data_IF_916935684240
#
_entry.id   IF_916935684240
#
_cell.length_a   1.000
_cell.length_b   1.000
_cell.length_c   1.000
_cell.angle_alpha   90.00
_cell.angle_beta   90.00
_cell.angle_gamma   90.00
#
_symmetry.space_group_name_H-M   'P 1'
#
loop_
_entity.id
_entity.type
_entity.pdbx_description
1 polymer ?
#
# COMPACT_ATOMS: atom_id res chain seq x y z
N UNK A 1 -45.39 -54.14 -40.66
CA UNK A 1 -46.43 -53.22 -40.57
C UNK A 1 -46.26 -53.37 -38.43
N UNK A 2 -46.06 -52.92 -37.44
CA UNK A 2 -46.06 -51.21 -37.67
C UNK A 2 -44.82 -50.78 -36.29
N UNK A 3 -44.01 -50.03 -36.38
CA UNK A 3 -42.86 -49.26 -35.69
C UNK A 3 -43.75 -48.59 -34.17
N UNK A 4 -43.37 -49.06 -32.97
CA UNK A 4 -43.66 -47.81 -31.59
C UNK A 4 -41.79 -47.75 -31.05
N UNK A 5 -41.15 -46.96 -31.61
CA UNK A 5 -41.57 -45.55 -30.75
C UNK A 5 -41.42 -45.07 -29.09
N UNK A 6 -39.96 -45.00 -29.32
CA UNK A 6 -39.44 -44.22 -28.47
C UNK A 6 -40.08 -43.67 -26.67
N UNK A 7 -39.62 -44.32 -25.64
CA UNK A 7 -39.99 -43.28 -24.56
C UNK A 7 -38.45 -42.86 -23.86
N UNK A 8 -37.61 -41.12 -24.03
CA UNK A 8 -36.94 -41.03 -23.49
C UNK A 8 -36.87 -40.84 -22.31
N UNK A 9 -36.15 -41.39 -21.32
CA UNK A 9 -35.60 -41.06 -20.29
C UNK A 9 -35.20 -39.77 -20.25
N UNK A 10 -36.04 -38.42 -19.63
CA UNK A 10 -35.75 -37.47 -19.28
C UNK A 10 -34.78 -37.37 -18.13
N UNK A 11 -33.39 -37.50 -18.41
CA UNK A 11 -32.15 -37.13 -17.10
C UNK A 11 -32.00 -35.49 -16.87
N UNK A 12 -32.96 -35.16 -15.62
CA UNK A 12 -32.93 -33.50 -15.17
C UNK A 12 -31.56 -33.58 -14.40
N UNK A 13 -30.43 -33.14 -15.32
CA UNK A 13 -29.20 -32.94 -15.04
C UNK A 13 -29.81 -31.28 -14.26
N UNK A 14 -29.66 -30.96 -12.87
CA UNK A 14 -29.85 -29.88 -11.93
C UNK A 14 -28.01 -29.05 -12.25
N UNK A 15 -28.08 -28.29 -13.31
CA UNK A 15 -26.85 -27.71 -12.89
C UNK A 15 -27.03 -27.13 -11.56
N UNK A 16 -25.82 -26.83 -10.97
CA UNK A 16 -26.15 -26.12 -9.73
C UNK A 16 -25.35 -24.60 -10.66
N UNK A 17 -26.34 -24.11 -10.79
CA UNK A 17 -25.65 -22.63 -10.91
C UNK A 17 -25.32 -21.98 -9.94
N UNK A 18 -23.98 -21.73 -9.42
CA UNK A 18 -23.20 -20.94 -8.60
C UNK A 18 -23.34 -20.37 -9.21
N UNK A 19 -24.58 -18.88 -8.66
CA UNK A 19 -24.05 -17.43 -8.94
C UNK A 19 -22.44 -17.29 -7.80
N UNK A 20 -22.18 -16.69 -8.48
CA UNK A 20 -20.88 -16.04 -7.88
C UNK A 20 -21.96 -14.45 -7.04
N UNK A 21 -22.26 -14.12 -6.12
CA UNK A 21 -22.77 -13.05 -5.48
C UNK A 21 -22.00 -12.37 -5.54
N UNK A 22 -21.42 -11.28 -6.60
CA UNK A 22 -20.48 -10.16 -5.99
C UNK A 22 -21.16 -9.53 -5.02
N UNK A 23 -20.48 -9.07 -3.91
CA UNK A 23 -20.41 -8.01 -2.50
C UNK A 23 -20.27 -6.81 -3.17
N UNK A 24 -20.64 -5.97 -2.92
CA UNK A 24 -20.44 -4.45 -3.53
C UNK A 24 -19.91 -4.06 -2.01
N UNK A 25 -19.38 -2.37 -2.45
CA UNK A 25 -18.41 -1.81 -1.19
C UNK A 25 -19.75 -1.51 -0.05
N UNK A 26 -18.89 -2.09 1.21
CA UNK A 26 -19.83 -1.52 2.24
C UNK A 26 -20.71 -2.96 3.04
N UNK A 27 -20.41 -3.85 1.93
CA UNK A 27 -21.40 -5.04 2.59
C UNK A 27 -20.61 -6.12 3.61
N UNK A 28 -21.28 -6.21 4.23
CA UNK A 28 -20.53 -7.02 5.73
C UNK A 28 -19.53 -8.08 4.89
N UNK A 29 -18.36 -8.35 5.05
CA UNK A 29 -17.60 -9.52 4.88
C UNK A 29 -17.10 -10.34 6.12
N UNK A 30 -17.39 -9.95 7.58
CA UNK A 30 -16.90 -11.07 8.55
C UNK A 30 -17.04 -10.31 9.48
N UNK A 31 -16.76 -10.96 11.23
CA UNK A 31 -16.79 -10.11 12.16
C UNK A 31 -15.33 -9.92 12.28
N UNK A 32 -15.55 -9.11 13.69
CA UNK A 32 -14.48 -8.97 14.09
C UNK A 32 -14.22 -9.34 15.90
N UNK A 33 -12.99 -9.72 16.03
CA UNK A 33 -12.88 -10.97 17.40
C UNK A 33 -12.12 -9.68 18.07
N UNK A 34 -12.58 -10.30 19.50
CA UNK A 34 -11.45 -9.77 20.48
C UNK A 34 -10.48 -10.96 20.63
N UNK A 35 -9.18 -10.18 21.12
CA UNK A 35 -8.05 -10.87 20.93
C UNK A 35 -7.25 -10.77 22.02
N UNK A 36 -6.83 -11.66 23.15
CA UNK A 36 -5.61 -12.03 23.84
C UNK A 36 -4.34 -11.29 23.85
N UNK A 37 -4.05 -11.41 22.54
CA UNK A 37 -2.98 -11.13 21.80
C UNK A 37 -2.78 -9.30 21.98
N UNK A 38 -1.07 -9.40 23.40
CA UNK A 38 -0.53 -8.00 23.76
C UNK A 38 0.00 -7.61 22.52
N UNK A 39 -0.42 -6.70 21.85
CA UNK A 39 0.19 -6.07 20.48
C UNK A 39 1.26 -4.56 20.67
N UNK A 40 2.48 -4.53 20.64
CA UNK A 40 3.44 -3.29 20.64
C UNK A 40 3.45 -3.17 19.65
N UNK A 41 3.53 -1.84 19.08
CA UNK A 41 4.74 -0.96 18.27
C UNK A 41 5.84 -0.54 18.82
N UNK A 42 7.10 -0.93 18.57
CA UNK A 42 7.86 -0.09 19.66
C UNK A 42 8.12 -0.38 20.46
N UNK A 43 7.25 -0.90 21.35
CA UNK A 43 7.60 -1.61 22.95
C UNK A 43 6.83 -0.58 23.31
N UNK A 44 5.68 -0.23 22.99
CA UNK A 44 4.44 0.62 23.11
C UNK A 44 2.99 -0.08 22.33
N UNK A 45 2.09 -0.10 23.59
CA UNK A 45 0.96 -1.07 23.15
C UNK A 45 -0.07 -0.05 22.19
N UNK A 46 -0.77 -0.87 21.52
CA UNK A 46 -1.30 -0.27 20.20
C UNK A 46 -2.88 -1.59 19.86
N UNK A 47 -3.81 -0.96 20.24
CA UNK A 47 -4.69 -2.25 19.91
C UNK A 47 -5.17 -2.39 18.87
N UNK A 48 -5.25 -3.77 19.42
CA UNK A 48 -5.26 -5.05 18.06
C UNK A 48 -6.60 -5.97 18.32
N UNK A 49 -7.24 -6.48 16.74
CA UNK A 49 -8.54 -7.39 17.35
C UNK A 49 -7.83 -8.47 16.40
N UNK A 50 -8.60 -9.54 16.38
CA UNK A 50 -8.74 -11.10 15.28
C UNK A 50 -9.73 -10.10 14.16
N UNK A 51 -9.28 -10.87 13.00
CA UNK A 51 -9.78 -11.23 11.78
C UNK A 51 -9.53 -12.59 11.02
N UNK A 52 -10.07 -13.66 10.59
CA UNK A 52 -10.02 -15.00 10.25
C UNK A 52 -8.42 -15.70 11.19
N UNK A 53 -8.24 -15.51 12.44
CA UNK A 53 -7.29 -15.65 13.76
C UNK A 53 -5.97 -15.22 13.39
N UNK A 54 -5.94 -14.14 12.54
CA UNK A 54 -4.48 -13.29 12.17
C UNK A 54 -4.86 -11.96 13.24
N UNK A 55 -3.68 -11.23 13.47
CA UNK A 55 -3.80 -10.29 14.54
C UNK A 55 -3.68 -9.10 13.72
N UNK A 56 -4.90 -7.91 13.89
CA UNK A 56 -4.76 -6.95 12.84
C UNK A 56 -5.18 -5.42 13.86
N UNK A 57 -4.45 -4.77 13.54
CA UNK A 57 -4.46 -2.92 14.00
C UNK A 57 -5.09 -1.88 12.99
N UNK A 58 -5.45 -1.13 13.64
CA UNK A 58 -6.50 0.20 12.04
C UNK A 58 -4.96 1.13 12.21
N UNK A 59 -4.71 1.04 10.93
CA UNK A 59 -3.32 1.49 10.28
C UNK A 59 -3.22 3.17 10.55
N UNK A 60 -4.64 4.43 10.49
CA UNK A 60 -4.90 4.98 11.26
C UNK A 60 -4.01 5.11 12.55
N UNK A 61 -3.74 4.33 13.21
CA UNK A 61 -3.58 4.22 14.81
C UNK A 61 -1.77 4.25 14.79
N UNK A 62 -1.26 3.97 13.80
CA UNK A 62 -0.08 4.52 13.81
C UNK A 62 0.53 5.68 13.50
N UNK A 63 -0.34 7.02 13.53
CA UNK A 63 -0.84 7.94 13.24
C UNK A 63 -0.08 8.96 14.70
N UNK A 64 0.38 8.23 15.51
CA UNK A 64 0.46 8.02 17.39
C UNK A 64 1.63 7.48 17.20
N UNK A 65 2.33 6.66 16.90
CA UNK A 65 3.67 6.55 16.68
C UNK A 65 4.81 6.97 15.68
N UNK A 66 4.37 7.88 15.02
CA UNK A 66 5.33 8.65 14.08
C UNK A 66 4.81 8.09 12.02
N UNK A 67 3.83 7.81 12.63
CA UNK A 67 3.25 7.80 10.63
C UNK A 67 2.25 9.21 10.35
N UNK A 68 2.92 9.48 9.40
CA UNK A 68 1.13 10.70 8.63
C UNK A 68 0.37 9.84 8.15
N UNK A 69 -0.68 10.29 8.29
CA UNK A 69 -1.99 9.40 7.77
C UNK A 69 -2.57 10.01 7.31
N UNK A 70 -2.36 10.22 5.62
CA UNK A 70 -3.36 10.69 5.04
C UNK A 70 -4.31 9.69 4.01
N UNK A 71 -5.64 10.14 4.28
CA UNK A 71 -6.79 9.39 3.43
C UNK A 71 -6.82 10.72 2.13
N UNK A 72 -7.30 9.77 1.08
CA UNK A 72 -7.85 10.53 -0.44
C UNK A 72 -9.30 9.80 -0.76
N UNK A 73 -10.62 11.12 -0.15
CA UNK A 73 -11.62 10.12 -0.80
C UNK A 73 -11.97 10.28 -2.31
N UNK A 74 -11.21 10.97 -3.10
CA UNK A 74 -11.54 11.04 -4.29
C UNK A 74 -10.84 9.84 -5.66
N UNK A 75 -9.89 9.33 -4.67
CA UNK A 75 -9.19 8.07 -5.33
C UNK A 75 -9.26 6.76 -4.41
N UNK A 76 -10.42 6.63 -2.89
CA UNK A 76 -10.50 6.29 -2.13
C UNK A 76 -9.11 5.46 -1.71
N UNK A 77 -7.91 5.73 -1.31
CA UNK A 77 -6.57 6.11 -0.37
C UNK A 77 -6.54 6.61 0.50
N UNK A 78 -5.79 5.28 1.53
CA UNK A 78 -5.52 5.57 2.75
C UNK A 78 -3.96 5.67 2.43
N UNK A 79 -2.79 6.50 2.27
CA UNK A 79 -1.59 6.53 2.97
C UNK A 79 -1.49 6.45 4.02
N UNK A 80 -0.83 5.78 4.95
CA UNK A 80 0.22 5.50 6.42
C UNK A 80 1.73 5.32 6.01
N UNK A 81 2.73 6.83 6.11
CA UNK A 81 4.02 7.49 5.84
C UNK A 81 4.78 7.37 6.71
N UNK A 82 6.15 6.42 6.95
CA UNK A 82 6.61 7.14 8.24
C UNK A 82 6.94 8.82 8.26
N UNK A 83 6.94 9.38 9.10
CA UNK A 83 7.08 10.67 9.60
C UNK A 83 8.83 10.60 10.53
N UNK A 84 8.55 10.67 11.54
CA UNK A 84 9.36 10.63 12.71
C UNK A 84 9.05 10.16 13.62
N UNK A 85 10.11 9.48 14.02
CA UNK A 85 9.47 8.50 15.61
C UNK A 85 9.14 9.59 16.66
N UNK A 86 8.03 9.36 17.51
CA UNK A 86 8.06 10.47 18.08
C UNK A 86 8.24 10.50 19.98
N UNK A 87 8.85 11.45 20.20
CA UNK A 87 9.92 11.59 21.51
C UNK A 87 8.80 10.42 22.59
N UNK A 88 7.25 10.47 22.64
CA UNK A 88 6.38 9.03 23.34
C UNK A 88 5.39 9.15 22.52
N UNK A 89 5.03 8.04 22.09
CA UNK A 89 3.56 7.52 21.42
C UNK A 89 2.72 8.54 22.16
N UNK A 90 1.60 9.13 21.44
CA UNK A 90 0.40 9.35 21.66
C UNK A 90 -0.35 8.01 22.55
N UNK A 91 -0.91 8.35 23.68
CA UNK A 91 -1.97 7.67 24.53
C UNK A 91 -3.11 6.98 23.14
N UNK A 92 -3.11 5.54 23.14
CA UNK A 92 -3.90 4.78 22.21
C UNK A 92 -5.14 4.74 22.95
N UNK A 93 -6.31 4.97 22.91
CA UNK A 93 -7.17 4.12 23.65
C UNK A 93 -7.61 2.87 23.50
N UNK A 94 -7.20 1.94 24.71
CA UNK A 94 -7.48 0.43 24.37
C UNK A 94 -9.43 0.37 25.06
N UNK A 95 -9.26 -0.91 23.86
CA UNK A 95 -10.72 -1.15 24.01
C UNK A 95 -11.10 -1.59 25.49
N UNK A 96 -12.58 -1.96 26.32
CA UNK A 96 -12.69 -2.33 27.24
C UNK A 96 -12.42 -3.76 27.31
N UNK A 97 -11.57 -4.71 28.03
CA UNK A 97 -11.76 -5.97 28.54
C UNK A 97 -12.81 -6.80 28.07
N UNK A 98 -13.14 -7.71 26.80
CA UNK A 98 -13.88 -8.79 26.90
C UNK A 98 -13.59 -10.26 26.93
N UNK A 99 -14.49 -10.88 26.72
CA UNK A 99 -13.89 -12.28 26.58
C UNK A 99 -13.20 -12.61 25.01
N UNK A 100 -12.43 -13.39 25.35
CA UNK A 100 -11.66 -13.83 24.35
C UNK A 100 -12.56 -14.55 22.77
N UNK A 101 -12.31 -13.38 21.63
CA UNK A 101 -13.32 -14.67 20.31
C UNK A 101 -14.92 -13.80 20.89
N UNK A 102 -15.36 -13.24 21.68
CA UNK A 102 -16.29 -12.23 21.17
C UNK A 102 -15.99 -11.58 20.22
N UNK A 103 -17.26 -11.24 19.67
CA UNK A 103 -17.89 -10.78 18.37
C UNK A 103 -17.67 -9.22 18.87
N UNK A 104 -16.90 -8.22 18.48
CA UNK A 104 -16.11 -6.93 18.89
C UNK A 104 -16.79 -5.76 17.80
N UNK A 105 -17.02 -6.33 16.35
CA UNK A 105 -17.18 -5.62 15.61
C UNK A 105 -17.43 -6.44 14.13
N UNK A 106 -17.51 -5.78 13.24
CA UNK A 106 -17.33 -6.20 11.68
C UNK A 106 -16.87 -5.71 10.65
N UNK A 107 -15.81 -6.41 10.01
CA UNK A 107 -15.42 -5.78 8.57
C UNK A 107 -16.40 -5.93 7.02
N UNK A 108 -16.28 -5.03 6.40
CA UNK A 108 -16.85 -4.71 5.02
C UNK A 108 -15.86 -4.59 4.06
N UNK A 109 -16.65 -5.13 3.16
CA UNK A 109 -16.28 -5.18 1.72
C UNK A 109 -15.41 -3.74 1.35
N UNK A 110 -14.74 -3.30 0.88
CA UNK A 110 -14.76 -2.05 0.26
C UNK A 110 -13.18 -1.98 -0.64
N UNK A 111 -13.43 -0.82 -1.41
CA UNK A 111 -13.10 -0.49 -2.50
C UNK A 111 -11.52 0.61 -2.03
N UNK A 112 -11.29 0.76 -0.82
CA UNK A 112 -10.07 1.39 0.15
C UNK A 112 -9.02 0.67 -0.15
N UNK A 113 -8.01 1.31 -0.97
CA UNK A 113 -6.63 0.19 -0.87
C UNK A 113 -5.85 1.20 -0.28
N UNK A 114 -4.97 0.28 0.85
CA UNK A 114 -4.09 1.42 2.07
C UNK A 114 -2.76 1.13 1.17
N UNK A 115 -2.01 2.11 1.62
CA UNK A 115 -0.53 2.08 1.36
C UNK A 115 0.05 2.38 2.82
N UNK A 116 0.88 1.75 3.05
CA UNK A 116 2.30 1.76 4.49
C UNK A 116 3.48 1.72 3.87
N UNK A 117 4.18 3.23 3.34
CA UNK A 117 4.79 3.28 3.06
C UNK A 117 5.38 3.38 1.53
N UNK A 118 4.03 3.81 1.03
CA UNK A 118 4.16 3.49 -0.91
C UNK A 118 3.84 2.62 -1.34
N UNK A 119 3.85 1.32 -0.16
CA UNK A 119 3.44 -0.03 -0.89
C UNK A 119 2.21 -0.56 -0.61
N UNK A 120 1.34 -1.45 -1.18
CA UNK A 120 0.03 -1.22 -0.99
C UNK A 120 -0.53 -2.62 -0.11
N UNK A 121 -1.01 -2.62 0.57
CA UNK A 121 -0.68 -3.44 1.81
C UNK A 121 -2.68 -4.07 1.86
N UNK A 122 -3.21 -5.51 1.69
CA UNK A 122 -4.22 -5.67 2.10
C UNK A 122 -4.89 -5.11 3.68
N UNK A 123 -5.89 -4.17 3.35
CA UNK A 123 -6.99 -3.73 4.41
C UNK A 123 -8.32 -4.09 4.28
N UNK A 124 -8.48 -4.36 5.77
CA UNK A 124 -9.81 -4.12 6.28
C UNK A 124 -10.79 -3.22 6.38
N UNK A 125 -11.68 -2.94 6.15
CA UNK A 125 -12.16 -1.74 6.08
C UNK A 125 -13.57 -1.94 7.55
N UNK A 126 -13.29 -1.45 8.57
CA UNK A 126 -13.82 -1.31 9.94
C UNK A 126 -14.55 0.26 9.86
N UNK A 127 -15.82 0.24 10.80
CA UNK A 127 -16.59 1.13 11.12
C UNK A 127 -16.19 2.59 11.15
N UNK A 128 -15.46 2.96 9.83
CA UNK A 128 -14.36 4.33 9.88
C UNK A 128 -13.06 4.44 9.71
N UNK A 129 -12.87 3.20 9.94
CA UNK A 129 -11.47 2.84 9.64
C UNK A 129 -10.73 1.54 8.60
N UNK A 130 -9.56 1.43 8.83
CA UNK A 130 -8.92 0.38 8.05
C UNK A 130 -7.95 -0.24 8.73
N UNK A 131 -8.33 -1.80 8.91
CA UNK A 131 -7.36 -2.41 9.44
C UNK A 131 -6.38 -3.41 8.63
N UNK A 132 -5.17 -3.23 8.63
CA UNK A 132 -3.91 -4.21 8.40
C UNK A 132 -3.60 -5.38 9.12
N UNK A 133 -3.00 -6.45 8.88
CA UNK A 133 -2.21 -7.47 10.06
C UNK A 133 -1.31 -6.79 9.93
N UNK A 134 -1.05 -7.55 10.84
CA UNK A 134 0.91 -7.20 11.49
C UNK A 134 1.48 -7.50 11.13
N UNK A 135 1.19 -9.09 11.20
CA UNK A 135 2.58 -10.40 10.30
C UNK A 135 2.82 -9.84 8.89
N UNK A 136 1.36 -9.51 8.01
CA UNK A 136 2.13 -8.97 6.80
C UNK A 136 2.76 -7.59 6.98
N UNK A 137 2.77 -6.61 7.63
CA UNK A 137 3.53 -5.99 7.51
C UNK A 137 4.74 -6.15 8.48
N UNK A 138 5.39 -6.85 9.14
CA UNK A 138 6.63 -7.27 9.91
C UNK A 138 7.35 -9.00 8.51
N UNK A 139 6.37 -9.24 8.22
CA UNK A 139 7.13 -11.00 7.14
C UNK A 139 7.71 -10.09 6.16
N UNK A 140 8.91 -10.80 6.14
CA UNK A 140 10.19 -10.30 5.62
C UNK A 140 9.85 -11.36 4.09
N UNK A 141 10.19 -11.22 2.74
CA UNK A 141 10.42 -12.56 1.91
C UNK A 141 11.63 -13.15 1.95
N UNK A 142 12.43 -12.67 2.68
CA UNK A 142 13.65 -13.71 2.77
C UNK A 142 14.16 -13.44 4.55
N UNK A 143 13.89 -14.40 4.81
CA UNK A 143 14.84 -15.25 5.97
C UNK A 143 15.79 -14.04 7.01
N UNK A 144 15.62 -13.31 7.92
CA UNK A 144 16.10 -12.27 8.57
C UNK A 144 15.76 -11.12 7.89
N UNK A 145 15.51 -10.50 6.81
CA UNK A 145 15.49 -9.70 6.49
C UNK A 145 14.07 -8.61 6.63
N UNK A 146 13.87 -7.28 6.20
CA UNK A 146 13.40 -6.14 6.17
C UNK A 146 12.01 -6.67 5.41
N UNK A 147 10.54 -6.52 6.08
CA UNK A 147 9.29 -6.41 4.83
C UNK A 147 9.53 -5.17 3.63
N UNK A 148 8.72 -5.42 3.33
CA UNK A 148 8.78 -4.14 2.01
C UNK A 148 8.23 -2.85 2.53
N UNK A 149 7.50 -3.20 4.03
CA UNK A 149 6.99 -1.85 4.92
C UNK A 149 7.99 -1.48 5.49
N UNK A 150 9.16 -1.97 5.21
CA UNK A 150 10.23 -1.17 6.26
C UNK A 150 10.08 -1.51 7.77
N UNK A 151 9.29 -2.62 8.28
CA UNK A 151 8.94 -3.24 9.27
C UNK A 151 9.24 -4.91 9.15
N UNK A 152 9.36 -4.91 10.87
CA UNK A 152 9.55 -6.60 11.40
C UNK A 152 8.74 -6.90 12.36
N UNK A 153 7.95 -7.89 12.72
CA UNK A 153 7.76 -8.56 14.13
C UNK A 153 7.83 -9.63 14.81
N UNK A 154 7.78 -9.71 15.72
CA UNK A 154 7.99 -11.45 16.50
C UNK A 154 6.69 -11.42 17.48
N UNK A 155 6.70 -13.05 17.11
CA UNK A 155 5.77 -13.16 18.35
C UNK A 155 6.14 -14.13 19.09
N UNK A 156 5.69 -13.61 20.41
CA UNK A 156 5.89 -14.77 21.98
C UNK A 156 4.27 -15.44 22.39
N UNK A 157 4.81 -17.21 21.91
CA UNK A 157 3.50 -17.53 22.02
C UNK A 157 3.21 -17.53 23.53
N UNK A 158 4.41 -17.82 24.55
CA UNK A 158 4.01 -18.16 26.10
C UNK A 158 3.47 -16.24 26.80
N UNK A 159 4.06 -15.52 26.36
CA UNK A 159 3.67 -14.41 26.68
C UNK A 159 2.24 -13.53 26.02
N UNK A 160 1.72 -14.37 24.86
CA UNK A 160 0.73 -14.18 24.21
C UNK A 160 0.83 -12.33 23.71
N UNK A 161 1.99 -12.64 23.27
CA UNK A 161 2.81 -10.93 22.59
C UNK A 161 3.08 -10.88 21.48
N UNK A 162 3.11 -9.97 20.70
CA UNK A 162 2.89 -9.61 19.37
C UNK A 162 3.54 -8.23 19.20
N UNK A 163 5.27 -8.15 19.05
CA UNK A 163 5.65 -6.76 19.03
C UNK A 163 5.93 -6.62 17.50
N UNK A 164 6.17 -5.32 16.56
CA UNK A 164 6.55 -4.95 15.40
C UNK A 164 7.00 -3.93 15.60
N UNK A 165 7.89 -3.02 15.38
CA UNK A 165 9.04 -2.23 14.93
C UNK A 165 9.37 -1.93 13.73
N UNK A 166 9.69 -0.74 13.30
CA UNK A 166 10.42 -0.05 12.10
C UNK A 166 11.97 -1.01 12.53
N UNK A 167 12.62 -1.23 11.55
CA UNK A 167 13.31 -2.09 11.21
C UNK A 167 14.22 -1.33 10.10
N UNK A 168 14.30 0.32 10.17
CA UNK A 168 14.97 0.92 9.70
C UNK A 168 16.61 0.76 9.67
N UNK A 169 17.22 0.25 11.25
CA UNK A 169 18.29 0.23 10.91
C UNK A 169 19.06 -0.90 10.57
N UNK A 170 18.10 -1.99 9.87
CA UNK A 170 18.83 -2.73 9.24
C UNK A 170 18.62 -2.71 7.58
N UNK A 171 17.60 -1.78 7.28
CA UNK A 171 18.11 -1.32 5.57
C UNK A 171 18.95 -0.89 5.36
N UNK A 172 19.41 -1.39 4.31
CA UNK A 172 20.88 -0.01 3.60
C UNK A 172 20.66 0.83 3.25
N UNK A 173 21.96 1.94 3.68
CA UNK A 173 21.85 3.15 3.33
C UNK A 173 21.17 3.55 2.25
N UNK A 174 20.71 5.23 2.19
CA UNK A 174 20.49 5.75 0.99
C UNK A 174 20.74 5.32 -0.23
N UNK A 175 21.91 5.57 -0.40
CA UNK A 175 22.55 5.57 -1.54
C UNK A 175 23.07 4.05 -2.48
N UNK A 176 23.10 2.82 -1.51
CA UNK A 176 23.04 1.07 -2.08
C UNK A 176 21.76 0.98 -2.12
N UNK A 177 20.54 1.59 -1.39
CA UNK A 177 19.05 0.96 -1.92
C UNK A 177 18.72 2.10 -3.37
N UNK A 178 19.09 3.47 -3.65
CA UNK A 178 19.24 3.70 -4.55
C UNK A 178 19.98 3.15 -5.79
N UNK A 179 21.08 2.84 -5.94
CA UNK A 179 22.16 1.75 -6.90
C UNK A 179 21.49 0.13 -6.97
N UNK A 180 20.39 -0.53 -5.72
CA UNK A 180 19.93 -1.46 -6.33
C UNK A 180 19.06 -1.03 -6.65
N UNK A 181 17.89 -0.18 -6.37
CA UNK A 181 16.89 0.01 -7.49
C UNK A 181 16.45 0.42 -9.11
N UNK A 182 18.54 1.29 -9.17
CA UNK A 182 18.55 1.61 -10.34
C UNK A 182 18.87 0.08 -11.48
N UNK A 183 19.87 -0.84 -10.34
CA UNK A 183 20.11 -1.33 -11.33
C UNK A 183 19.32 -2.77 -11.62
N UNK A 184 17.88 -2.87 -10.93
CA UNK A 184 17.28 -3.61 -10.88
C UNK A 184 16.37 -3.61 -12.60
N UNK A 185 16.18 -1.69 -12.77
CA UNK A 185 16.03 -1.60 -14.07
C UNK A 185 16.68 -1.46 -15.39
N UNK A 186 17.89 -1.14 -14.85
CA UNK A 186 18.83 -1.43 -15.87
C UNK A 186 19.32 -2.73 -16.97
N UNK A 187 19.25 -2.14 -18.58
CA UNK A 187 18.98 -2.87 -19.53
C UNK A 187 20.21 -2.55 -20.46
N UNK A 188 20.72 -3.38 -20.62
CA UNK A 188 22.18 -3.26 -21.52
C UNK A 188 21.70 -3.16 -23.01
N UNK A 189 20.74 -3.22 -23.65
CA UNK A 189 20.62 -3.22 -24.69
C UNK A 189 19.73 -1.54 -25.46
N UNK A 190 18.66 -0.98 -23.80
CA UNK A 190 18.29 0.21 -24.07
C UNK A 190 18.80 1.20 -23.39
N UNK A 191 19.14 2.57 -24.16
CA UNK A 191 19.04 3.63 -23.67
C UNK A 191 18.30 3.88 -22.60
N UNK A 192 18.92 4.75 -21.61
CA UNK A 192 18.40 5.21 -20.18
C UNK A 192 18.65 6.43 -20.52
N UNK A 193 18.16 7.24 -19.34
CA UNK A 193 18.41 9.24 -19.01
C UNK A 193 18.09 8.47 -17.16
N UNK A 194 19.00 9.50 -16.37
CA UNK A 194 18.81 9.74 -14.83
C UNK A 194 18.94 10.93 -14.18
N UNK A 195 17.58 11.39 -13.51
CA UNK A 195 17.66 12.39 -12.63
C UNK A 195 17.77 12.59 -11.34
N UNK A 196 18.10 13.41 -10.79
CA UNK A 196 17.38 13.27 -9.02
C UNK A 196 17.53 15.01 -8.81
N UNK A 197 16.90 15.05 -7.33
CA UNK A 197 16.66 16.22 -6.61
C UNK A 197 16.65 16.28 -5.34
N UNK A 198 17.92 16.36 -4.32
CA UNK A 198 17.65 16.34 -3.14
C UNK A 198 15.98 17.42 -2.61
N UNK A 199 15.62 17.00 -1.37
CA UNK A 199 14.46 17.28 -0.54
C UNK A 199 14.98 17.36 0.55
N UNK A 200 13.68 17.16 1.68
CA UNK A 200 14.04 17.58 2.97
C UNK A 200 14.28 16.23 3.87
N UNK A 201 15.39 15.38 3.98
CA UNK A 201 16.07 14.19 4.09
C UNK A 201 15.51 12.83 3.65
N UNK A 202 15.66 13.20 2.26
CA UNK A 202 15.25 12.27 1.00
C UNK A 202 15.92 12.50 0.16
N UNK A 203 16.36 11.97 -0.87
CA UNK A 203 16.20 12.05 -2.44
C UNK A 203 15.58 11.27 -3.49
N UNK A 204 15.05 12.46 -4.08
CA UNK A 204 13.87 11.77 -5.19
C UNK A 204 14.48 11.50 -6.69
N UNK A 205 14.57 10.29 -7.19
CA UNK A 205 15.31 9.93 -8.40
C UNK A 205 14.06 9.35 -9.68
N UNK A 206 14.32 9.70 -11.04
CA UNK A 206 13.89 9.74 -11.83
C UNK A 206 14.53 8.74 -12.73
N UNK A 207 14.48 7.57 -13.32
CA UNK A 207 14.95 6.49 -14.32
C UNK A 207 14.55 6.70 -15.26
N UNK A 208 14.62 6.86 -16.74
CA UNK A 208 14.43 6.28 -17.88
C UNK A 208 14.46 5.66 -18.54
N UNK A 209 13.97 4.33 -19.23
CA UNK A 209 14.51 3.63 -19.99
C UNK A 209 13.61 3.82 -21.66
N UNK A 210 14.22 3.97 -22.48
CA UNK A 210 13.88 4.44 -23.93
C UNK A 210 13.81 3.42 -24.56
N UNK A 211 13.08 3.23 -25.85
CA UNK A 211 13.32 2.10 -26.94
C UNK A 211 12.48 0.92 -26.57
N UNK A 212 11.96 0.86 -25.67
CA UNK A 212 11.03 -0.36 -25.48
C UNK A 212 9.52 -0.31 -26.29
N UNK A 213 8.84 -1.51 -26.59
CA UNK A 213 7.76 -1.81 -27.55
C UNK A 213 6.18 -0.13 -27.44
N UNK A 214 6.47 0.13 -26.24
CA UNK A 214 5.45 0.93 -25.70
C UNK A 214 6.23 2.50 -25.56
N UNK A 215 7.52 2.95 -25.97
CA UNK A 215 7.74 4.20 -26.00
C UNK A 215 9.18 4.01 -24.32
N UNK A 216 8.93 5.09 -23.62
CA UNK A 216 9.67 5.38 -22.95
C UNK A 216 9.27 5.23 -21.73
N UNK A 217 9.68 4.38 -20.47
CA UNK A 217 9.52 4.57 -18.83
C UNK A 217 9.71 5.07 -18.48
N UNK A 218 9.38 5.96 -17.53
CA UNK A 218 9.83 6.58 -16.58
C UNK A 218 9.60 6.30 -15.09
N UNK A 219 10.43 5.82 -14.42
CA UNK A 219 10.33 5.13 -12.83
C UNK A 219 10.68 6.26 -12.09
N UNK A 220 9.77 6.24 -10.72
CA UNK A 220 10.44 7.15 -9.83
C UNK A 220 10.66 6.49 -8.71
N UNK A 221 11.44 7.12 -7.84
CA UNK A 221 11.88 6.41 -6.29
C UNK A 221 12.18 7.49 -6.08
N UNK A 222 11.73 7.12 -4.27
CA UNK A 222 12.33 8.17 -3.17
C UNK A 222 12.84 7.20 -1.96
N UNK A 223 14.08 7.91 -1.88
CA UNK A 223 14.91 7.90 -1.31
C UNK A 223 15.49 7.99 0.18
N UNK A 224 14.94 8.13 1.28
CA UNK A 224 14.99 8.38 2.50
C UNK A 224 16.89 8.16 3.32
N UNK A 225 16.61 9.24 4.17
CA UNK A 225 18.08 9.57 4.42
C UNK A 225 18.51 8.34 6.17
N UNK A 226 17.17 7.38 6.08
CA UNK A 226 16.61 6.37 7.66
C UNK A 226 16.96 4.90 6.40
N UNK A 227 17.17 5.10 5.03
CA UNK A 227 17.33 4.14 4.53
C UNK A 227 16.19 3.37 3.89
N UNK A 228 14.84 4.12 4.06
CA UNK A 228 13.48 3.34 3.32
C UNK A 228 13.46 3.76 2.11
N UNK A 229 13.09 3.16 0.89
CA UNK A 229 12.66 3.62 -0.52
C UNK A 229 11.64 3.39 -0.43
N UNK A 230 10.80 4.13 -1.35
CA UNK A 230 9.35 3.89 -1.93
C UNK A 230 9.77 4.05 -3.79
N UNK A 231 8.66 2.96 -4.22
CA UNK A 231 8.90 3.32 -5.89
C UNK A 231 7.19 3.80 -5.42
N UNK A 232 7.49 5.51 -6.22
CA UNK A 232 6.17 5.99 -6.74
C UNK A 232 5.21 4.90 -7.75
N UNK A 233 5.50 4.39 -8.59
CA UNK A 233 4.65 3.72 -9.46
C UNK A 233 3.28 3.31 -8.45
N UNK A 234 2.94 2.36 -7.26
CA UNK A 234 1.97 1.97 -7.53
C UNK A 234 1.09 3.22 -6.57
N UNK A 235 1.82 4.22 -6.25
CA UNK A 235 0.99 5.94 -5.77
C UNK A 235 0.52 6.22 -6.88
N UNK A 236 1.69 6.56 -8.32
CA UNK A 236 0.94 6.98 -9.47
C UNK A 236 -0.15 6.46 -9.86
N UNK A 237 0.00 5.36 -10.42
CA UNK A 237 -1.46 4.27 -10.54
C UNK A 237 -2.37 4.88 -9.76
N UNK A 238 -2.31 4.90 -8.48
CA UNK A 238 -3.87 4.94 -7.27
C UNK A 238 -4.43 6.33 -8.21
N UNK A 239 -3.59 7.92 -8.23
CA UNK A 239 -4.25 8.90 -8.89
C UNK A 239 -4.27 9.08 -10.07
N UNK A 240 -3.93 7.54 -10.90
CA UNK A 240 -4.34 7.68 -12.15
C UNK A 240 -2.99 8.12 -13.11
N UNK A 241 -2.15 8.70 -12.80
CA UNK A 241 -1.26 9.30 -13.33
C UNK A 241 -0.21 8.28 -13.79
N UNK A 242 -0.99 6.75 -14.42
CA UNK A 242 -0.16 5.79 -15.51
C UNK A 242 -1.43 5.86 -16.56
N UNK A 243 -0.64 5.23 -17.83
CA UNK A 243 -0.85 4.54 -18.68
C UNK A 243 -1.57 3.51 -18.45
N UNK A 244 -2.39 2.42 -20.00
CA UNK A 244 -2.36 1.11 -19.70
C UNK A 244 -1.53 0.59 -19.86
N UNK A 245 -0.28 0.51 -20.52
CA UNK A 245 1.09 0.29 -20.68
C UNK A 245 2.04 0.00 -19.50
N UNK A 246 1.47 1.25 -18.59
CA UNK A 246 2.22 1.42 -17.01
C UNK A 246 2.72 1.85 -17.17
N UNK A 247 2.89 3.06 -17.88
CA UNK A 247 4.00 4.19 -17.88
C UNK A 247 3.24 5.33 -17.45
N UNK A 248 4.46 5.99 -16.86
CA UNK A 248 4.40 7.48 -15.79
C UNK A 248 3.67 8.54 -16.78
N UNK A 249 2.60 9.34 -16.61
CA UNK A 249 2.24 10.70 -16.99
C UNK A 249 2.77 12.30 -16.89
N UNK A 250 3.62 11.77 -15.71
CA UNK A 250 4.38 13.05 -15.40
C UNK A 250 5.07 13.89 -16.44
N UNK A 251 5.18 14.33 -16.81
CA UNK A 251 6.08 15.49 -17.56
C UNK A 251 6.95 15.92 -17.11
N UNK A 252 8.39 15.00 -17.45
CA UNK A 252 9.96 15.02 -16.88
C UNK A 252 10.52 16.57 -16.86
N UNK A 253 10.43 17.22 -17.96
CA UNK A 253 10.66 18.91 -17.86
C UNK A 253 9.85 20.05 -17.22
N UNK A 254 9.01 19.10 -16.65
CA UNK A 254 8.21 20.24 -16.26
C UNK A 254 7.88 20.09 -14.57
N UNK A 255 9.39 19.28 -14.03
CA UNK A 255 9.31 18.91 -12.71
C UNK A 255 10.39 19.99 -11.59
N UNK A 256 9.52 20.19 -10.66
CA UNK A 256 10.22 21.07 -9.97
C UNK A 256 10.17 20.68 -8.11
N UNK A 257 11.43 20.91 -7.70
CA UNK A 257 11.08 19.99 -6.08
C UNK A 257 11.38 21.72 -5.49
N UNK A 258 10.28 21.73 -4.32
CA UNK A 258 10.36 22.11 -3.07
C UNK A 258 10.11 21.97 -2.11
N UNK A 259 11.09 22.03 -1.08
CA UNK A 259 10.79 21.31 -0.16
C UNK A 259 10.37 19.90 0.09
N UNK A 260 9.43 19.54 0.51
CA UNK A 260 8.84 17.84 0.22
C UNK A 260 7.84 18.15 -1.04
N UNK A 261 7.67 19.11 -1.58
CA UNK A 261 6.53 19.17 -2.96
C UNK A 261 7.61 18.69 -3.82
N UNK A 262 6.80 18.03 -4.79
CA UNK A 262 7.27 17.90 -5.85
C UNK A 262 5.83 18.53 -7.08
N UNK A 263 6.32 19.55 -7.67
CA UNK A 263 5.28 20.42 -8.88
C UNK A 263 5.75 19.64 -10.27
N UNK A 264 4.75 19.23 -10.84
CA UNK A 264 4.81 18.64 -12.17
C UNK A 264 3.72 18.83 -13.15
N UNK A 265 3.96 18.67 -14.67
CA UNK A 265 2.52 18.59 -15.03
C UNK A 265 2.42 16.90 -15.43
N UNK A 266 1.27 16.68 -15.85
CA UNK A 266 0.64 15.43 -16.52
C UNK A 266 0.24 15.22 -17.67
N UNK A 267 0.44 14.42 -18.70
CA UNK A 267 -0.41 14.63 -19.61
C UNK A 267 -1.50 13.67 -19.81
N UNK A 268 -2.48 14.06 -20.45
CA UNK A 268 -3.82 13.09 -20.62
C UNK A 268 -3.94 11.90 -20.73
N UNK A 269 -2.89 11.90 -22.46
CA UNK A 269 -2.22 10.76 -22.78
C UNK A 269 -0.74 10.99 -23.01
N UNK A 270 0.28 10.31 -23.18
CA UNK A 270 1.55 10.13 -23.57
C UNK A 270 1.39 10.50 -25.60
N UNK A 271 0.32 10.35 -25.82
CA UNK A 271 -0.14 10.27 -27.25
C UNK A 271 -0.33 11.62 -27.79
N UNK A 272 -0.93 12.80 -26.72
CA UNK A 272 -1.54 14.15 -26.46
C UNK A 272 -0.97 14.94 -25.68
N UNK A 273 0.05 15.29 -26.04
CA UNK A 273 1.10 16.16 -24.37
C UNK A 273 0.61 18.29 -24.85
N UNK A 274 -0.63 17.92 -25.70
CA UNK A 274 -0.89 19.08 -25.93
C UNK A 274 -2.16 19.93 -24.95
N UNK A 275 -2.58 19.06 -23.76
CA UNK A 275 -3.43 19.47 -22.72
C UNK A 275 -2.94 18.77 -21.42
N UNK A 276 -1.97 19.56 -20.92
CA UNK A 276 -1.57 19.38 -19.63
C UNK A 276 -2.54 19.81 -18.21
N UNK A 277 -2.49 19.00 -17.44
CA UNK A 277 -2.74 19.29 -15.81
C UNK A 277 -1.85 19.53 -15.10
N UNK A 278 -1.37 20.64 -14.46
CA UNK A 278 0.07 20.94 -13.15
C UNK A 278 -0.66 20.16 -11.99
N UNK A 279 0.21 19.56 -11.40
CA UNK A 279 0.04 18.98 -10.15
C UNK A 279 1.29 19.32 -8.93
N UNK A 280 0.86 19.45 -8.00
CA UNK A 280 1.58 18.77 -6.74
C UNK A 280 1.30 18.14 -5.75
N UNK A 281 2.60 17.08 -5.78
CA UNK A 281 2.81 16.00 -4.84
C UNK A 281 3.31 16.51 -3.54
N UNK A 282 2.68 15.96 -2.29
CA UNK A 282 3.53 15.92 -0.91
C UNK A 282 4.19 14.72 -0.82
N UNK A 283 5.49 14.93 -0.91
CA UNK A 283 6.30 13.29 -1.11
C UNK A 283 6.53 12.80 0.67
N UNK A 284 5.96 13.86 1.70
CA UNK A 284 6.12 12.84 2.98
C UNK A 284 4.43 12.03 3.05
N UNK A 285 3.40 12.44 2.70
CA UNK A 285 2.23 12.22 2.89
C UNK A 285 1.86 11.43 1.59
N UNK A 286 2.80 11.19 0.32
CA UNK A 286 2.22 10.67 -0.65
C UNK A 286 0.51 11.21 -1.43
N UNK A 287 0.29 12.65 -0.95
CA UNK A 287 -0.81 13.03 -1.84
C UNK A 287 -0.60 14.32 -2.55
N UNK A 288 -1.48 13.96 -3.56
CA UNK A 288 -1.25 13.96 -4.92
C UNK A 288 -2.87 15.50 -5.36
N UNK A 289 -2.36 16.34 -5.78
CA UNK A 289 -3.68 18.10 -5.69
C UNK A 289 -3.45 18.26 -7.25
N UNK A 290 -4.32 18.92 -7.17
CA UNK A 290 -3.92 19.87 -8.88
C UNK A 290 -3.63 21.27 -8.20
N UNK A 291 -2.39 22.02 -9.09
CA UNK A 291 -1.94 23.21 -8.46
C UNK A 291 -2.59 24.29 -9.00
N UNK A 292 -3.03 25.28 -7.91
CA UNK A 292 -3.78 26.17 -8.76
C UNK A 292 -3.14 27.46 -9.50
#
# INVERSE_FOLDING_TARGET
MRRLKNCVFFLVALLGLNGAAYASAGDVAGDVLETDIDTEFGGAAIPSFAIGGETLIAAEDLGAYGYHVYYDDQIRCLFVTFGEEPAVPLPVQTAPETDIGTVVGRYYESDIRVFINGVPVEGYALDGKMAVCVEDLGAAQEAGGVSPYGMQYCYDDVQRKLSFWNAFDKLPPKEEQKQAWVAERENDILSSDYDSWEGDGFELVRYSVHGTPHGTYDYYGLFWDNGLSIDLFEVFDAYGLRDTWGRVLVLPDTMELSGTQMFFSAADSLNDTTMNTRYVMDLKILAVRKAE
#
